data_IF_962404311103
#
_entry.id   IF_962404311103
#
_cell.length_a   1.000
_cell.length_b   1.000
_cell.length_c   1.000
_cell.angle_alpha   90.00
_cell.angle_beta   90.00
_cell.angle_gamma   90.00
#
_symmetry.space_group_name_H-M   'P 1'
#
loop_
_entity.id
_entity.type
_entity.pdbx_description
1 polymer ?
2 non-polymer ?
3 water ?
#
# COMPACT_ATOMS: atom_id res chain seq x y z
N UNK A 1 10.53 -14.75 8.86
CA UNK A 1 9.64 -15.11 7.74
C UNK A 1 8.18 -14.69 7.98
N UNK A 2 7.33 -14.93 6.97
CA UNK A 2 5.92 -14.58 7.06
C UNK A 2 5.09 -15.68 7.73
N UNK A 3 4.34 -15.31 8.77
CA UNK A 3 3.49 -16.26 9.49
C UNK A 3 2.02 -15.99 9.13
N UNK A 4 1.21 -17.04 9.05
CA UNK A 4 -0.19 -16.91 8.69
C UNK A 4 -1.07 -16.44 9.84
N UNK A 5 -1.62 -15.23 9.70
CA UNK A 5 -2.48 -14.68 10.75
C UNK A 5 -3.93 -15.09 10.54
N UNK A 6 -4.29 -15.34 9.29
CA UNK A 6 -5.61 -15.80 8.92
C UNK A 6 -5.42 -16.46 7.56
N UNK A 7 -6.38 -17.29 7.13
CA UNK A 7 -6.24 -17.95 5.83
C UNK A 7 -5.68 -17.08 4.72
N UNK A 8 -4.59 -17.53 4.12
CA UNK A 8 -3.95 -16.81 3.02
C UNK A 8 -3.60 -15.36 3.27
N UNK A 9 -3.27 -15.03 4.51
CA UNK A 9 -2.87 -13.67 4.88
C UNK A 9 -1.69 -13.84 5.82
N UNK A 10 -0.54 -13.30 5.41
CA UNK A 10 0.73 -13.42 6.14
C UNK A 10 1.32 -12.10 6.64
N UNK A 11 2.01 -12.17 7.77
CA UNK A 11 2.63 -11.01 8.38
C UNK A 11 4.09 -11.37 8.67
N UNK A 12 5.00 -10.44 8.36
CA UNK A 12 6.39 -10.69 8.63
C UNK A 12 6.55 -10.85 10.14
N UNK A 13 7.29 -11.88 10.55
CA UNK A 13 7.52 -12.13 11.96
C UNK A 13 8.15 -10.88 12.59
N UNK A 14 7.55 -10.41 13.68
CA UNK A 14 8.02 -9.23 14.39
C UNK A 14 9.46 -9.31 14.88
N UNK A 15 10.07 -10.49 14.76
CA UNK A 15 11.45 -10.70 15.19
C UNK A 15 12.48 -10.31 14.12
N UNK A 16 12.02 -10.11 12.89
CA UNK A 16 12.87 -9.71 11.76
C UNK A 16 13.39 -8.28 11.96
N UNK A 17 14.50 -7.94 11.30
CA UNK A 17 15.10 -6.60 11.40
C UNK A 17 14.27 -5.52 10.71
N UNK A 18 13.58 -5.90 9.64
CA UNK A 18 12.74 -4.97 8.89
C UNK A 18 11.50 -4.57 9.66
N UNK A 19 10.98 -5.51 10.45
CA UNK A 19 9.80 -5.26 11.26
C UNK A 19 10.14 -4.30 12.40
N UNK A 20 11.33 -4.47 12.96
CA UNK A 20 11.80 -3.63 14.05
C UNK A 20 12.16 -2.24 13.55
N UNK A 21 12.66 -2.18 12.32
CA UNK A 21 13.05 -0.91 11.70
C UNK A 21 11.82 -0.07 11.32
N UNK A 22 10.81 -0.73 10.75
CA UNK A 22 9.57 -0.06 10.36
C UNK A 22 8.85 0.43 11.61
N UNK A 23 8.92 -0.38 12.65
CA UNK A 23 8.30 -0.06 13.93
C UNK A 23 8.98 1.16 14.57
N UNK A 24 10.27 1.31 14.32
CA UNK A 24 11.07 2.41 14.86
C UNK A 24 10.93 3.69 14.03
N UNK A 25 10.88 3.54 12.70
CA UNK A 25 10.80 4.67 11.77
C UNK A 25 9.40 5.27 11.51
N UNK A 26 8.37 4.44 11.51
CA UNK A 26 7.02 4.90 11.26
C UNK A 26 6.50 5.97 12.21
N UNK A 27 5.66 6.87 11.68
CA UNK A 27 5.06 7.95 12.47
C UNK A 27 3.60 8.12 12.04
N UNK A 28 2.72 8.37 13.00
CA UNK A 28 1.30 8.59 12.70
C UNK A 28 0.82 9.90 13.32
N UNK A 29 -0.36 10.37 12.90
CA UNK A 29 -0.92 11.63 13.39
C UNK A 29 -2.41 11.57 13.67
N UNK A 30 -2.84 12.30 14.71
CA UNK A 30 -4.24 12.37 15.07
C UNK A 30 -4.89 13.36 14.09
N UNK A 31 -6.23 13.38 14.02
CA UNK A 31 -6.95 14.27 13.12
C UNK A 31 -6.49 15.74 13.15
N UNK A 32 -6.03 16.20 14.31
CA UNK A 32 -5.56 17.59 14.42
C UNK A 32 -4.30 17.86 13.62
N UNK A 33 -3.55 16.81 13.28
CA UNK A 33 -2.31 16.94 12.51
C UNK A 33 -2.27 16.14 11.22
N UNK A 34 -3.42 15.66 10.77
CA UNK A 34 -3.52 14.91 9.52
C UNK A 34 -4.61 15.54 8.67
N UNK A 35 -4.70 15.16 7.39
CA UNK A 35 -5.71 15.70 6.48
C UNK A 35 -6.90 14.76 6.30
N UNK A 36 -6.94 13.69 7.09
CA UNK A 36 -8.00 12.70 7.00
C UNK A 36 -8.59 12.47 8.39
N UNK A 37 -9.83 11.99 8.45
CA UNK A 37 -10.42 11.76 9.76
C UNK A 37 -10.38 10.32 10.20
N UNK A 38 -9.28 9.95 10.84
CA UNK A 38 -9.08 8.62 11.37
C UNK A 38 -8.30 8.84 12.65
N UNK A 39 -8.53 7.99 13.65
CA UNK A 39 -7.84 8.12 14.93
C UNK A 39 -6.33 8.31 14.74
N UNK A 40 -5.75 7.47 13.89
CA UNK A 40 -4.32 7.51 13.62
C UNK A 40 -4.08 7.42 12.13
N UNK A 41 -3.36 8.41 11.60
CA UNK A 41 -3.05 8.45 10.17
C UNK A 41 -1.54 8.23 9.98
N UNK A 42 -1.18 7.08 9.42
CA UNK A 42 0.22 6.74 9.20
C UNK A 42 0.86 7.50 8.04
N UNK A 43 1.92 8.24 8.33
CA UNK A 43 2.62 9.03 7.34
C UNK A 43 3.71 8.24 6.59
N UNK A 44 3.53 8.06 5.30
CA UNK A 44 4.51 7.33 4.49
C UNK A 44 5.81 8.11 4.38
N UNK A 45 5.76 9.41 4.59
CA UNK A 45 6.97 10.22 4.54
C UNK A 45 7.94 9.73 5.59
N UNK A 46 7.41 9.23 6.71
CA UNK A 46 8.25 8.70 7.78
C UNK A 46 9.08 7.50 7.33
N UNK A 47 8.72 6.93 6.19
CA UNK A 47 9.45 5.79 5.66
C UNK A 47 10.39 6.23 4.56
N UNK A 48 9.89 7.05 3.65
CA UNK A 48 10.71 7.51 2.53
C UNK A 48 11.77 8.49 2.98
N UNK A 49 11.58 9.11 4.14
CA UNK A 49 12.58 10.06 4.66
C UNK A 49 13.62 9.32 5.51
N UNK A 50 13.41 8.01 5.66
CA UNK A 50 14.30 7.17 6.41
C UNK A 50 15.05 6.32 5.39
N UNK A 51 16.25 6.79 4.96
CA UNK A 51 17.09 6.10 3.98
C UNK A 51 17.33 4.63 4.32
N UNK A 52 17.69 4.38 5.58
CA UNK A 52 17.95 3.04 6.07
C UNK A 52 16.71 2.13 5.93
N UNK A 53 15.56 2.65 6.30
CA UNK A 53 14.31 1.89 6.24
C UNK A 53 13.89 1.66 4.79
N UNK A 54 14.07 2.67 3.96
CA UNK A 54 13.72 2.56 2.56
C UNK A 54 14.62 1.53 1.87
N UNK A 55 15.91 1.52 2.20
CA UNK A 55 16.82 0.56 1.57
C UNK A 55 16.48 -0.86 2.02
N UNK A 56 16.05 -0.99 3.27
CA UNK A 56 15.68 -2.28 3.86
C UNK A 56 14.48 -2.91 3.16
N UNK A 57 13.44 -2.12 2.93
CA UNK A 57 12.23 -2.58 2.27
C UNK A 57 12.58 -3.00 0.84
N UNK A 58 13.49 -2.24 0.23
CA UNK A 58 13.91 -2.51 -1.12
C UNK A 58 14.67 -3.83 -1.18
N UNK A 59 15.65 -4.02 -0.28
CA UNK A 59 16.44 -5.25 -0.27
C UNK A 59 15.64 -6.51 0.00
N UNK A 60 14.70 -6.44 0.95
CA UNK A 60 13.88 -7.59 1.32
C UNK A 60 12.97 -8.09 0.21
N UNK A 61 12.24 -7.19 -0.42
CA UNK A 61 11.32 -7.59 -1.49
C UNK A 61 12.06 -8.07 -2.73
N UNK A 62 13.17 -7.42 -3.06
CA UNK A 62 13.97 -7.83 -4.22
C UNK A 62 14.50 -9.26 -4.00
N UNK A 63 15.04 -9.51 -2.80
CA UNK A 63 15.56 -10.82 -2.44
C UNK A 63 14.42 -11.84 -2.52
N UNK A 64 13.25 -11.44 -2.06
CA UNK A 64 12.07 -12.31 -2.09
C UNK A 64 11.60 -12.69 -3.49
N UNK A 65 11.53 -11.70 -4.39
CA UNK A 65 11.06 -11.97 -5.74
C UNK A 65 12.08 -12.63 -6.68
N UNK A 66 13.37 -12.56 -6.33
CA UNK A 66 14.41 -13.19 -7.16
C UNK A 66 14.45 -14.68 -6.80
N UNK A 67 14.25 -14.96 -5.51
CA UNK A 67 14.25 -16.32 -5.00
C UNK A 67 13.00 -17.09 -5.39
N UNK A 68 11.95 -16.35 -5.74
CA UNK A 68 10.68 -16.98 -6.12
C UNK A 68 10.73 -17.67 -7.49
N UNK A 69 9.98 -18.76 -7.61
CA UNK A 69 9.92 -19.50 -8.86
C UNK A 69 8.52 -20.09 -9.06
N UNK A 70 7.83 -19.68 -10.16
CA UNK A 70 8.29 -18.73 -11.18
C UNK A 70 8.25 -17.27 -10.72
N UNK A 71 9.20 -16.48 -11.23
CA UNK A 71 9.31 -15.06 -10.89
C UNK A 71 8.23 -14.21 -11.54
N UNK A 72 7.80 -13.14 -10.85
CA UNK A 72 6.76 -12.23 -11.34
C UNK A 72 7.19 -11.63 -12.67
N UNK A 73 6.20 -11.23 -13.46
CA UNK A 73 6.48 -10.63 -14.74
C UNK A 73 6.20 -9.13 -14.70
N UNK A 74 5.41 -8.70 -13.71
CA UNK A 74 5.03 -7.29 -13.54
C UNK A 74 4.78 -6.90 -12.09
N UNK A 75 4.87 -5.59 -11.85
CA UNK A 75 4.58 -5.00 -10.54
C UNK A 75 3.53 -3.93 -10.83
N UNK A 76 2.38 -4.02 -10.18
CA UNK A 76 1.32 -3.04 -10.38
C UNK A 76 1.17 -2.23 -9.09
N UNK A 77 1.55 -0.96 -9.14
CA UNK A 77 1.45 -0.11 -7.97
C UNK A 77 0.18 0.72 -7.98
N UNK A 78 -0.30 1.07 -6.79
CA UNK A 78 -1.51 1.88 -6.63
C UNK A 78 -1.20 3.40 -6.48
N UNK A 79 -2.01 4.22 -7.14
CA UNK A 79 -1.90 5.69 -7.10
C UNK A 79 -2.29 6.14 -5.68
N UNK A 80 -1.35 6.71 -4.91
CA UNK A 80 -0.08 7.27 -5.40
C UNK A 80 1.06 6.79 -4.52
N UNK A 81 0.74 6.33 -3.33
CA UNK A 81 1.77 5.86 -2.43
C UNK A 81 2.42 4.57 -2.91
N UNK A 82 1.69 3.77 -3.67
CA UNK A 82 2.26 2.55 -4.22
C UNK A 82 3.36 2.88 -5.23
N UNK A 83 3.33 4.11 -5.75
CA UNK A 83 4.32 4.58 -6.71
C UNK A 83 5.68 4.75 -6.06
N UNK A 84 5.68 4.99 -4.76
CA UNK A 84 6.92 5.20 -4.02
C UNK A 84 7.75 3.95 -3.78
N UNK A 85 7.12 2.77 -3.83
CA UNK A 85 7.85 1.54 -3.58
C UNK A 85 7.99 0.65 -4.79
N UNK A 86 6.97 0.67 -5.64
CA UNK A 86 6.98 -0.17 -6.81
C UNK A 86 8.21 -0.14 -7.71
N UNK A 87 8.54 1.04 -8.28
CA UNK A 87 9.68 1.25 -9.18
C UNK A 87 11.06 0.78 -8.75
N UNK A 88 11.43 1.00 -7.50
CA UNK A 88 12.74 0.59 -7.04
C UNK A 88 12.91 -0.92 -6.97
N UNK A 89 11.81 -1.63 -6.87
CA UNK A 89 11.85 -3.08 -6.84
C UNK A 89 11.91 -3.57 -8.29
N UNK A 90 11.09 -2.95 -9.14
CA UNK A 90 11.02 -3.31 -10.56
C UNK A 90 12.36 -3.16 -11.27
N UNK A 91 13.00 -2.00 -11.08
CA UNK A 91 14.29 -1.70 -11.72
C UNK A 91 15.36 -2.75 -11.43
N UNK A 92 15.26 -3.40 -10.26
CA UNK A 92 16.20 -4.45 -9.88
C UNK A 92 15.81 -5.78 -10.51
N UNK A 93 14.52 -6.07 -10.57
CA UNK A 93 14.03 -7.31 -11.16
C UNK A 93 14.02 -7.19 -12.68
N UNK A 94 14.05 -5.95 -13.15
CA UNK A 94 14.02 -5.66 -14.58
C UNK A 94 12.73 -6.13 -15.22
N UNK A 95 11.62 -5.79 -14.55
CA UNK A 95 10.30 -6.12 -15.04
C UNK A 95 9.53 -4.80 -15.06
N UNK A 96 8.55 -4.68 -15.95
CA UNK A 96 7.73 -3.47 -16.09
C UNK A 96 6.98 -3.09 -14.82
N UNK A 97 6.78 -1.79 -14.64
CA UNK A 97 6.02 -1.29 -13.50
C UNK A 97 4.79 -0.59 -14.07
N UNK A 98 3.63 -1.21 -13.89
CA UNK A 98 2.37 -0.69 -14.39
C UNK A 98 1.69 0.20 -13.34
N UNK A 99 0.96 1.21 -13.82
CA UNK A 99 0.25 2.15 -12.96
C UNK A 99 -1.27 1.96 -12.93
N UNK A 100 -1.85 1.86 -11.75
CA UNK A 100 -3.30 1.75 -11.65
C UNK A 100 -3.76 3.15 -11.23
N UNK A 101 -4.53 3.80 -12.09
CA UNK A 101 -5.01 5.16 -11.79
C UNK A 101 -6.47 5.34 -12.13
N UNK A 102 -6.99 6.53 -11.82
CA UNK A 102 -8.37 6.85 -12.15
C UNK A 102 -8.33 7.17 -13.63
N UNK A 103 -9.43 6.94 -14.31
CA UNK A 103 -9.50 7.18 -15.74
C UNK A 103 -8.97 8.56 -16.15
N UNK A 104 -9.29 9.60 -15.38
CA UNK A 104 -8.82 10.95 -15.76
C UNK A 104 -7.35 11.23 -15.47
N UNK A 105 -6.62 10.19 -15.11
CA UNK A 105 -5.19 10.31 -14.82
C UNK A 105 -4.38 9.42 -15.74
N UNK A 106 -5.03 8.38 -16.27
CA UNK A 106 -4.41 7.43 -17.17
C UNK A 106 -4.63 7.71 -18.68
N UNK A 107 -3.71 7.23 -19.51
CA UNK A 107 -3.76 7.43 -20.95
C UNK A 107 -3.87 6.11 -21.72
N UNK A 108 -4.29 6.21 -22.98
CA UNK A 108 -4.44 5.03 -23.82
C UNK A 108 -5.79 4.39 -23.62
N UNK A 109 -6.04 3.26 -24.26
CA UNK A 109 -7.30 2.55 -24.07
C UNK A 109 -7.25 1.96 -22.68
N UNK A 110 -8.22 2.30 -21.85
CA UNK A 110 -8.25 1.82 -20.48
C UNK A 110 -9.26 0.74 -20.20
N UNK A 111 -9.10 0.12 -19.04
CA UNK A 111 -10.00 -0.92 -18.55
C UNK A 111 -10.39 -0.45 -17.14
N UNK A 112 -11.65 -0.08 -16.96
CA UNK A 112 -12.09 0.38 -15.64
C UNK A 112 -12.58 -0.79 -14.81
N UNK A 113 -12.36 -0.72 -13.49
CA UNK A 113 -12.79 -1.78 -12.57
C UNK A 113 -14.26 -1.60 -12.24
N UNK A 114 -14.86 -2.61 -11.61
CA UNK A 114 -16.27 -2.56 -11.25
C UNK A 114 -16.40 -2.78 -9.76
N UNK A 115 -16.27 -1.71 -8.97
CA UNK A 115 -16.35 -1.72 -7.50
C UNK A 115 -17.72 -2.10 -6.94
N UNK A 116 -17.71 -2.64 -5.72
CA UNK A 116 -18.93 -3.09 -5.05
C UNK A 116 -19.64 -2.01 -4.24
N UNK A 117 -20.85 -2.33 -3.81
CA UNK A 117 -21.68 -1.43 -3.00
C UNK A 117 -21.09 -1.17 -1.62
N UNK A 118 -21.24 0.06 -1.14
CA UNK A 118 -20.77 0.45 0.19
C UNK A 118 -21.78 -0.04 1.24
N UNK A 119 -21.29 -0.67 2.29
CA UNK A 119 -22.14 -1.19 3.34
C UNK A 119 -22.51 -0.13 4.38
N UNK A 120 -23.24 0.89 3.93
CA UNK A 120 -23.68 2.00 4.78
C UNK A 120 -22.52 2.81 5.36
N UNK A 121 -22.84 3.93 6.00
CA UNK A 121 -21.87 4.82 6.63
C UNK A 121 -20.96 5.51 5.61
N UNK A 122 -21.54 5.82 4.45
CA UNK A 122 -20.83 6.49 3.35
C UNK A 122 -19.54 5.79 2.94
N UNK A 123 -18.50 6.59 2.64
CA UNK A 123 -17.20 6.09 2.23
C UNK A 123 -17.29 5.30 0.91
N UNK A 124 -17.82 5.96 -0.11
CA UNK A 124 -17.99 5.35 -1.43
C UNK A 124 -16.65 5.18 -2.16
N UNK A 125 -16.34 3.94 -2.56
CA UNK A 125 -15.12 3.52 -3.29
C UNK A 125 -14.88 4.25 -4.61
N UNK A 126 -13.73 3.95 -5.23
CA UNK A 126 -13.32 4.59 -6.48
C UNK A 126 -13.13 3.62 -7.66
N UNK A 127 -13.40 4.12 -8.86
CA UNK A 127 -13.22 3.31 -10.06
C UNK A 127 -11.77 3.51 -10.52
N UNK A 128 -11.01 2.43 -10.56
CA UNK A 128 -9.61 2.46 -10.97
C UNK A 128 -9.43 1.84 -12.34
N UNK A 129 -8.36 2.22 -13.03
CA UNK A 129 -8.12 1.71 -14.36
C UNK A 129 -6.66 1.45 -14.63
N UNK A 130 -6.40 0.69 -15.69
CA UNK A 130 -5.06 0.38 -16.19
C UNK A 130 -5.17 0.38 -17.71
N UNK A 131 -4.08 0.68 -18.41
CA UNK A 131 -4.13 0.68 -19.86
C UNK A 131 -4.31 -0.74 -20.40
N UNK A 132 -5.29 -0.90 -21.29
CA UNK A 132 -5.56 -2.21 -21.90
C UNK A 132 -4.29 -2.68 -22.58
N UNK A 133 -3.85 -3.88 -22.21
CA UNK A 133 -2.65 -4.43 -22.81
C UNK A 133 -1.37 -4.11 -22.05
N UNK A 134 -1.50 -3.46 -20.90
CA UNK A 134 -0.34 -3.13 -20.10
C UNK A 134 0.12 -4.43 -19.46
N UNK A 135 -0.83 -5.32 -19.21
CA UNK A 135 -0.54 -6.63 -18.62
C UNK A 135 -0.99 -7.70 -19.60
N UNK A 136 -0.03 -8.38 -20.23
CA UNK A 136 -0.33 -9.43 -21.17
C UNK A 136 -0.91 -10.69 -20.54
N UNK A 137 -1.35 -11.61 -21.40
CA UNK A 137 -1.93 -12.88 -20.95
C UNK A 137 -0.85 -13.76 -20.30
N UNK A 138 -1.22 -14.47 -19.25
CA UNK A 138 -0.28 -15.34 -18.55
C UNK A 138 0.78 -14.65 -17.73
N UNK A 139 0.55 -13.38 -17.39
CA UNK A 139 1.48 -12.60 -16.59
C UNK A 139 1.28 -12.89 -15.11
N UNK A 140 2.37 -12.85 -14.36
CA UNK A 140 2.34 -13.06 -12.92
C UNK A 140 2.61 -11.68 -12.28
N UNK A 141 1.53 -11.06 -11.82
CA UNK A 141 1.59 -9.73 -11.25
C UNK A 141 1.63 -9.65 -9.73
N UNK A 142 2.47 -8.74 -9.23
CA UNK A 142 2.60 -8.47 -7.81
C UNK A 142 1.95 -7.11 -7.61
N UNK A 143 0.92 -7.05 -6.76
CA UNK A 143 0.23 -5.80 -6.46
C UNK A 143 0.92 -5.18 -5.25
N UNK A 144 1.12 -3.86 -5.26
CA UNK A 144 1.79 -3.19 -4.14
C UNK A 144 1.27 -1.78 -3.83
N UNK A 145 1.04 -1.54 -2.53
CA UNK A 145 0.59 -0.24 -2.02
C UNK A 145 1.26 -0.11 -0.65
N UNK A 146 1.21 1.09 -0.07
CA UNK A 146 1.82 1.30 1.23
C UNK A 146 0.97 0.75 2.39
N UNK A 147 -0.32 1.05 2.39
CA UNK A 147 -1.22 0.60 3.45
C UNK A 147 -2.48 -0.12 2.97
N UNK A 148 -2.79 -1.25 3.63
CA UNK A 148 -3.99 -2.00 3.31
C UNK A 148 -4.97 -1.61 4.40
N UNK A 149 -5.93 -0.76 4.05
CA UNK A 149 -6.93 -0.29 4.98
C UNK A 149 -8.22 -1.10 4.84
N UNK A 150 -9.11 -0.63 3.97
CA UNK A 150 -10.40 -1.30 3.73
C UNK A 150 -10.36 -2.36 2.63
N UNK A 151 -9.34 -2.29 1.77
CA UNK A 151 -9.21 -3.25 0.68
C UNK A 151 -9.92 -2.87 -0.59
N UNK A 152 -10.70 -1.79 -0.54
CA UNK A 152 -11.44 -1.36 -1.71
C UNK A 152 -10.60 -1.15 -2.95
N UNK A 153 -9.37 -0.69 -2.77
CA UNK A 153 -8.48 -0.45 -3.88
C UNK A 153 -7.86 -1.73 -4.41
N UNK A 154 -7.38 -2.56 -3.49
CA UNK A 154 -6.75 -3.83 -3.83
C UNK A 154 -7.69 -4.69 -4.66
N UNK A 155 -8.97 -4.55 -4.36
CA UNK A 155 -10.00 -5.29 -5.06
C UNK A 155 -10.02 -4.88 -6.51
N UNK A 156 -9.90 -3.59 -6.79
CA UNK A 156 -9.87 -3.11 -8.16
C UNK A 156 -8.64 -3.73 -8.78
N UNK A 157 -7.56 -3.78 -8.01
CA UNK A 157 -6.32 -4.37 -8.47
C UNK A 157 -6.55 -5.80 -8.92
N UNK A 158 -7.20 -6.59 -8.06
CA UNK A 158 -7.46 -7.99 -8.39
C UNK A 158 -8.39 -8.13 -9.58
N UNK A 159 -9.41 -7.30 -9.66
CA UNK A 159 -10.35 -7.37 -10.77
C UNK A 159 -9.67 -7.04 -12.07
N UNK A 160 -8.74 -6.09 -12.03
CA UNK A 160 -8.03 -5.68 -13.24
C UNK A 160 -7.06 -6.74 -13.74
N UNK A 161 -6.36 -7.38 -12.80
CA UNK A 161 -5.42 -8.44 -13.14
C UNK A 161 -6.21 -9.62 -13.68
N UNK A 162 -7.34 -9.91 -13.04
CA UNK A 162 -8.22 -10.99 -13.45
C UNK A 162 -8.73 -10.75 -14.86
N UNK A 163 -9.26 -9.55 -15.09
CA UNK A 163 -9.80 -9.18 -16.41
C UNK A 163 -8.78 -9.22 -17.55
N UNK A 164 -7.49 -9.19 -17.21
CA UNK A 164 -6.41 -9.22 -18.19
C UNK A 164 -5.88 -10.63 -18.48
N UNK A 165 -6.62 -11.65 -18.06
CA UNK A 165 -6.22 -13.04 -18.24
C UNK A 165 -4.84 -13.28 -17.66
N UNK A 166 -4.62 -12.69 -16.48
CA UNK A 166 -3.37 -12.77 -15.75
C UNK A 166 -3.64 -13.24 -14.32
N UNK A 167 -2.58 -13.57 -13.59
CA UNK A 167 -2.71 -14.02 -12.22
C UNK A 167 -2.01 -13.12 -11.23
N UNK A 168 -2.63 -12.93 -10.07
CA UNK A 168 -2.08 -12.13 -8.99
C UNK A 168 -1.18 -13.04 -8.18
N UNK A 169 0.11 -12.72 -8.14
CA UNK A 169 1.06 -13.51 -7.35
C UNK A 169 0.72 -13.29 -5.88
N UNK A 170 0.61 -12.04 -5.49
CA UNK A 170 0.31 -11.66 -4.12
C UNK A 170 0.16 -10.15 -4.04
N UNK A 171 -0.60 -9.70 -3.05
CA UNK A 171 -0.83 -8.28 -2.81
C UNK A 171 0.07 -7.92 -1.64
N UNK A 172 1.08 -7.09 -1.87
CA UNK A 172 1.98 -6.70 -0.78
C UNK A 172 1.74 -5.27 -0.29
N UNK A 173 1.77 -5.10 1.03
CA UNK A 173 1.59 -3.79 1.65
C UNK A 173 2.59 -3.62 2.78
N UNK A 174 3.08 -2.40 2.96
CA UNK A 174 4.04 -2.12 4.03
C UNK A 174 3.35 -2.28 5.37
N UNK A 175 2.24 -1.57 5.55
CA UNK A 175 1.48 -1.59 6.79
C UNK A 175 0.04 -2.03 6.58
N UNK A 176 -0.52 -2.71 7.55
CA UNK A 176 -1.91 -3.16 7.46
C UNK A 176 -2.68 -2.78 8.72
N UNK A 177 -4.00 -2.66 8.59
CA UNK A 177 -4.91 -2.30 9.68
C UNK A 177 -5.82 -3.51 9.85
N UNK A 178 -5.34 -4.56 10.56
CA UNK A 178 -6.14 -5.76 10.76
C UNK A 178 -7.58 -5.59 11.26
N UNK A 179 -7.85 -4.47 11.93
CA UNK A 179 -9.18 -4.20 12.44
C UNK A 179 -10.22 -4.09 11.32
N UNK A 180 -9.82 -3.48 10.20
CA UNK A 180 -10.71 -3.29 9.06
C UNK A 180 -11.02 -4.58 8.28
N UNK A 181 -10.38 -5.68 8.69
CA UNK A 181 -10.57 -7.01 8.10
C UNK A 181 -10.58 -7.14 6.57
N UNK A 182 -9.73 -6.36 5.90
CA UNK A 182 -9.67 -6.38 4.45
C UNK A 182 -9.35 -7.75 3.84
N UNK A 183 -8.32 -8.42 4.36
CA UNK A 183 -7.95 -9.74 3.85
C UNK A 183 -9.12 -10.69 3.99
N UNK A 184 -9.83 -10.58 5.11
CA UNK A 184 -10.99 -11.42 5.40
C UNK A 184 -12.15 -11.19 4.44
N UNK A 185 -12.57 -9.93 4.30
CA UNK A 185 -13.69 -9.58 3.43
C UNK A 185 -13.45 -9.94 1.97
N UNK A 186 -12.23 -9.71 1.49
CA UNK A 186 -11.89 -10.03 0.11
C UNK A 186 -11.91 -11.56 -0.10
N UNK A 187 -11.39 -12.30 0.87
CA UNK A 187 -11.34 -13.76 0.76
C UNK A 187 -12.67 -14.50 0.75
N UNK A 188 -13.73 -13.82 1.17
CA UNK A 188 -15.05 -14.43 1.21
C UNK A 188 -16.13 -13.71 0.42
N UNK A 189 -15.78 -12.57 -0.17
CA UNK A 189 -16.74 -11.79 -0.96
C UNK A 189 -17.07 -12.52 -2.26
N UNK A 190 -18.35 -12.49 -2.65
CA UNK A 190 -18.80 -13.13 -3.87
C UNK A 190 -18.39 -14.60 -3.91
N UNK A 191 -18.96 -15.42 -3.02
CA UNK A 191 -18.66 -16.85 -2.96
C UNK A 191 -17.19 -17.27 -2.91
N UNK A 192 -16.36 -16.41 -2.32
CA UNK A 192 -14.93 -16.70 -2.15
C UNK A 192 -14.16 -16.91 -3.46
N UNK A 193 -14.44 -16.09 -4.46
CA UNK A 193 -13.75 -16.20 -5.74
C UNK A 193 -12.32 -15.68 -5.68
N UNK A 194 -11.98 -15.04 -4.57
CA UNK A 194 -10.65 -14.47 -4.35
C UNK A 194 -9.98 -15.13 -3.16
N UNK A 195 -10.51 -16.29 -2.80
CA UNK A 195 -10.01 -17.06 -1.67
C UNK A 195 -8.51 -17.37 -1.79
N UNK A 196 -8.07 -17.62 -3.01
CA UNK A 196 -6.68 -17.98 -3.26
C UNK A 196 -5.67 -16.84 -3.30
N UNK A 197 -6.14 -15.59 -3.31
CA UNK A 197 -5.26 -14.43 -3.36
C UNK A 197 -4.49 -14.29 -2.05
N UNK A 198 -3.17 -14.36 -2.15
CA UNK A 198 -2.32 -14.23 -0.99
C UNK A 198 -2.05 -12.76 -0.62
N UNK A 199 -1.99 -12.48 0.68
CA UNK A 199 -1.74 -11.14 1.19
C UNK A 199 -0.56 -11.12 2.13
N UNK A 200 0.37 -10.19 1.92
CA UNK A 200 1.53 -10.08 2.79
C UNK A 200 1.74 -8.64 3.22
N UNK A 201 2.02 -8.48 4.52
CA UNK A 201 2.26 -7.18 5.12
C UNK A 201 3.57 -7.23 5.90
N UNK A 202 4.31 -6.12 5.88
CA UNK A 202 5.57 -6.07 6.60
C UNK A 202 5.36 -5.65 8.04
N UNK A 203 4.20 -5.06 8.34
CA UNK A 203 3.92 -4.61 9.69
C UNK A 203 2.42 -4.41 9.95
N UNK A 204 2.01 -4.67 11.18
CA UNK A 204 0.63 -4.50 11.60
C UNK A 204 0.58 -3.19 12.35
N UNK A 205 -0.53 -2.46 12.26
CA UNK A 205 -0.65 -1.19 12.97
C UNK A 205 -0.81 -1.42 14.46
N UNK A 206 -0.99 -2.68 14.85
CA UNK A 206 -1.13 -3.05 16.26
C UNK A 206 0.20 -2.75 16.90
N UNK A 207 1.26 -2.87 16.10
CA UNK A 207 2.62 -2.63 16.54
C UNK A 207 2.95 -1.14 16.73
N UNK A 208 2.13 -0.26 16.17
CA UNK A 208 2.40 1.16 16.31
C UNK A 208 1.75 1.71 17.56
N UNK A 209 2.57 2.25 18.46
CA UNK A 209 2.08 2.78 19.73
C UNK A 209 2.19 4.30 19.86
N UNK A 210 2.21 4.77 21.11
CA UNK A 210 2.31 6.20 21.40
C UNK A 210 3.66 6.74 21.02
N UNK A 211 4.69 5.91 21.15
CA UNK A 211 6.05 6.31 20.81
C UNK A 211 6.18 6.73 19.34
N UNK A 212 5.20 6.32 18.52
CA UNK A 212 5.18 6.62 17.10
C UNK A 212 4.34 7.84 16.68
N UNK A 213 3.74 8.53 17.65
CA UNK A 213 2.93 9.70 17.33
C UNK A 213 3.81 10.89 16.99
N UNK A 214 3.51 11.53 15.86
CA UNK A 214 4.28 12.68 15.42
C UNK A 214 3.69 14.03 15.76
N UNK A 215 2.53 14.04 16.41
CA UNK A 215 1.86 15.27 16.80
C UNK A 215 2.76 16.17 17.64
N UNK A 216 2.85 17.45 17.26
CA UNK A 216 3.67 18.38 18.04
C UNK A 216 2.91 18.62 19.34
N UNK A 217 3.58 18.37 20.46
CA UNK A 217 2.95 18.54 21.75
C UNK A 217 2.84 19.99 22.21
N UNK A 218 1.69 20.30 22.81
CA UNK A 218 1.39 21.62 23.33
C UNK A 218 1.29 22.69 22.26
N UNK A 219 1.27 22.28 21.00
CA UNK A 219 1.17 23.22 19.88
C UNK A 219 -0.28 23.69 19.77
N UNK A 220 -0.50 25.01 19.80
CA UNK A 220 -1.85 25.57 19.69
C UNK A 220 -2.01 26.53 18.51
N UNK A 221 -1.32 26.28 17.41
CA UNK A 221 -1.43 27.14 16.24
C UNK A 221 -2.06 26.42 15.06
N UNK A 222 -2.05 27.00 13.85
CA UNK A 222 -2.65 26.34 12.68
C UNK A 222 -1.82 25.15 12.19
N UNK A 223 -2.41 24.31 11.33
CA UNK A 223 -1.69 23.16 10.81
C UNK A 223 -0.86 23.54 9.60
N UNK A 224 -1.44 24.41 8.77
CA UNK A 224 -0.79 24.88 7.55
C UNK A 224 -0.37 26.34 7.68
N UNK A 225 0.92 26.59 7.48
CA UNK A 225 1.49 27.91 7.57
C UNK A 225 1.91 28.35 6.16
N UNK A 226 1.73 29.62 5.83
CA UNK A 226 2.13 30.12 4.51
C UNK A 226 3.65 30.29 4.48
N UNK A 227 4.21 30.36 3.27
CA UNK A 227 5.65 30.54 3.08
C UNK A 227 6.18 31.83 3.69
N UNK A 228 5.40 32.91 3.54
CA UNK A 228 5.78 34.22 4.05
C UNK A 228 5.85 34.32 5.56
N UNK A 229 4.87 33.75 6.25
CA UNK A 229 4.86 33.75 7.71
C UNK A 229 6.09 33.03 8.28
N UNK A 230 6.70 32.17 7.47
CA UNK A 230 7.89 31.39 7.87
C UNK A 230 9.23 32.06 7.51
N UNK A 231 9.28 32.74 6.37
CA UNK A 231 10.51 33.43 5.92
C UNK A 231 10.94 34.52 6.91
N UNK A 232 9.95 35.27 7.39
CA UNK A 232 10.19 36.35 8.34
C UNK A 232 10.46 35.90 9.78
N UNK A 233 10.70 34.60 9.97
CA UNK A 233 11.00 34.07 11.30
C UNK A 233 12.50 33.80 11.43
N UNK A 234 13.26 34.33 10.47
CA UNK A 234 14.71 34.20 10.44
C UNK A 234 15.26 35.26 9.48
N UNK A 235 16.39 35.89 9.85
CA UNK A 235 17.04 36.93 9.05
C UNK A 235 17.44 36.47 7.65
N UNK A 236 16.94 37.16 6.63
CA UNK A 236 17.24 36.81 5.24
C UNK A 236 17.23 38.04 4.33
X LIG B 1 -3.00 8.97 -1.83
X LIG B 1 -2.30 9.16 -0.54
X LIG B 1 -4.46 8.62 -1.58
X LIG B 1 -2.38 7.87 -2.74
X LIG B 1 -2.85 10.25 -2.66
X LIG C 1 -8.11 1.22 0.97
X LIG C 1 -6.92 1.91 0.49
X LIG C 1 -8.76 2.03 2.07
X LIG C 1 -7.79 -0.20 1.50
X LIG C 1 -9.08 1.00 -0.21
#
# INVERSE_FOLDING_TARGET
>A
PFKEVSPNSFLLDDSHALSQLLKKSYRWYSPVFSPRNVPRFADVSSITESPETLKAIRDFLVQRYRAMSPAPTHILGFDARGFLFGPMIAVELEIPFVLMRKADKNAGLLIRSEPYEKEYKEAAPEVMTIRYGSIGKGSRVVLIDDVLATGGTALSGLQLVEASDAVVVEMVSILSIPFLKAAEKIHSTANSRYKDIKFISLLSDDALTEENCGDSKNYTGPRVLSCGDVLAEHPH
>B hetero
1 SO4 S O1 O2 O3 O4
>C hetero
1 SO4 S O1 O2 O3 O4
#
